data_IF_534944390185
#
_entry.id   IF_534944390185
#
_cell.length_a   1.000
_cell.length_b   1.000
_cell.length_c   1.000
_cell.angle_alpha   90.00
_cell.angle_beta   90.00
_cell.angle_gamma   90.00
#
_symmetry.space_group_name_H-M   'P 1'
#
loop_
_entity.id
_entity.type
_entity.pdbx_description
1 polymer ?
#
# COMPACT_ATOMS: atom_id res chain seq x y z
N UNK A 1 -13.46 13.53 8.07
CA UNK A 1 -14.84 12.93 7.22
C UNK A 1 -15.52 11.87 7.69
N UNK A 2 -16.73 12.62 7.64
CA UNK A 2 -17.82 10.72 8.20
C UNK A 2 -17.91 9.99 7.58
N UNK A 3 -17.89 8.62 8.03
CA UNK A 3 -17.45 7.53 7.01
C UNK A 3 -18.28 7.41 6.16
N UNK A 4 -19.87 7.36 6.71
CA UNK A 4 -21.47 7.12 5.78
C UNK A 4 -20.66 7.63 4.63
N UNK A 5 -20.18 9.34 4.17
CA UNK A 5 -20.03 10.25 3.44
C UNK A 5 -19.27 9.19 2.27
N UNK A 6 -17.91 9.04 3.18
CA UNK A 6 -17.02 8.27 2.42
C UNK A 6 -17.38 6.72 1.84
N UNK A 7 -17.97 6.21 2.42
CA UNK A 7 -18.45 4.78 2.00
C UNK A 7 -19.70 5.21 1.09
N UNK A 8 -20.35 6.64 0.40
CA UNK A 8 -21.14 6.84 -0.98
C UNK A 8 -19.81 6.70 -2.18
N UNK A 9 -18.83 7.65 -1.77
CA UNK A 9 -17.73 7.50 -2.46
C UNK A 9 -17.37 6.41 -3.34
N UNK A 10 -17.13 5.71 -2.18
CA UNK A 10 -16.33 4.41 -2.41
C UNK A 10 -17.65 4.05 -3.56
N UNK A 11 -18.93 3.92 -3.06
CA UNK A 11 -20.09 3.38 -3.49
C UNK A 11 -19.95 3.87 -5.25
N UNK A 12 -20.10 5.12 -5.36
CA UNK A 12 -19.96 5.84 -6.71
C UNK A 12 -18.54 5.36 -7.35
N UNK A 13 -17.82 4.97 -7.06
CA UNK A 13 -16.19 4.68 -7.46
C UNK A 13 -16.48 3.19 -8.17
N UNK A 14 -17.35 2.33 -6.75
CA UNK A 14 -17.28 0.76 -7.79
C UNK A 14 -18.27 0.72 -8.96
N UNK A 15 -19.09 1.39 -8.90
CA UNK A 15 -20.15 1.71 -9.76
C UNK A 15 -19.93 2.53 -11.45
N UNK A 16 -18.51 3.24 -11.39
CA UNK A 16 -18.21 3.67 -12.33
C UNK A 16 -16.71 2.72 -13.17
N UNK A 17 -17.32 2.65 -14.48
CA UNK A 17 -16.16 2.02 -14.75
C UNK A 17 -15.04 2.96 -16.09
N UNK A 18 -15.59 4.18 -16.47
CA UNK A 18 -14.70 5.16 -17.13
C UNK A 18 -13.43 5.46 -15.78
N UNK A 19 -12.56 5.80 -16.58
CA UNK A 19 -11.34 5.73 -15.58
C UNK A 19 -11.52 7.25 -15.56
N UNK A 20 -11.51 8.34 -16.35
CA UNK A 20 -11.84 9.73 -16.08
C UNK A 20 -12.74 10.20 -15.47
N UNK A 21 -14.02 9.60 -15.15
CA UNK A 21 -14.81 9.29 -14.16
C UNK A 21 -14.69 8.93 -12.79
N UNK A 22 -13.99 7.82 -12.97
CA UNK A 22 -13.41 7.61 -11.37
C UNK A 22 -12.31 8.56 -11.09
N UNK A 23 -11.42 9.35 -12.18
CA UNK A 23 -10.47 10.38 -11.17
C UNK A 23 -11.43 11.51 -10.78
N UNK A 24 -12.63 11.85 -11.45
CA UNK A 24 -13.33 13.23 -10.68
C UNK A 24 -13.85 12.72 -9.67
N UNK A 25 -14.42 11.86 -9.34
CA UNK A 25 -14.74 11.39 -8.13
C UNK A 25 -13.90 11.57 -7.04
N UNK A 26 -12.53 10.62 -7.63
CA UNK A 26 -11.71 11.04 -6.22
C UNK A 26 -11.18 12.61 -6.11
N UNK A 27 -11.18 13.14 -7.35
CA UNK A 27 -10.91 14.57 -6.68
C UNK A 27 -11.82 15.36 -6.13
N UNK A 28 -13.23 14.78 -5.86
CA UNK A 28 -14.38 15.51 -5.21
C UNK A 28 -13.63 14.83 -3.97
N UNK A 29 -13.92 13.88 -3.84
CA UNK A 29 -13.41 12.96 -2.15
C UNK A 29 -12.39 13.56 -1.84
N UNK A 30 -11.05 14.17 -2.65
CA UNK A 30 -9.80 14.46 -1.98
C UNK A 30 -9.94 15.91 -2.14
N UNK A 31 -11.11 16.95 -2.23
CA UNK A 31 -11.75 17.97 -1.90
C UNK A 31 -12.18 17.85 -0.84
N UNK A 32 -13.11 17.16 -0.36
CA UNK A 32 -14.18 17.20 0.64
C UNK A 32 -13.18 16.66 1.67
N UNK A 33 -11.97 16.28 1.62
CA UNK A 33 -10.97 15.81 3.34
C UNK A 33 -10.71 16.68 3.21
N UNK A 34 -9.83 16.98 4.72
CA UNK A 34 -8.98 17.90 5.73
C UNK A 34 -7.81 17.09 4.85
N UNK A 35 -6.63 17.99 5.15
CA UNK A 35 -4.88 17.12 5.17
C UNK A 35 -4.72 16.80 6.20
N UNK A 36 -5.08 16.56 7.32
CA UNK A 36 -4.81 15.58 8.46
C UNK A 36 -5.31 14.23 8.04
N UNK A 37 -6.40 13.85 7.68
CA UNK A 37 -6.90 13.12 7.28
C UNK A 37 -6.89 12.29 6.22
N UNK A 38 -6.28 13.00 4.72
CA UNK A 38 -6.46 12.72 3.51
C UNK A 38 -5.41 11.11 3.23
N UNK A 39 -4.22 11.12 4.17
CA UNK A 39 -3.47 9.98 4.19
C UNK A 39 -4.35 8.63 4.43
N UNK A 40 -5.34 8.37 5.08
CA UNK A 40 -6.22 7.31 5.45
C UNK A 40 -7.62 7.30 4.66
N UNK A 41 -7.90 8.70 3.83
CA UNK A 41 -8.90 8.37 3.04
C UNK A 41 -8.12 7.70 1.86
N UNK A 42 -7.13 7.97 1.40
CA UNK A 42 -6.68 7.51 0.10
C UNK A 42 -5.97 6.27 0.76
N UNK A 43 -5.90 5.45 2.01
CA UNK A 43 -5.25 4.61 1.80
C UNK A 43 -6.41 3.36 1.73
N UNK A 44 -7.63 3.81 2.78
CA UNK A 44 -8.68 3.01 2.76
C UNK A 44 -8.98 2.72 1.15
N UNK A 45 -9.57 4.07 0.73
CA UNK A 45 -10.01 4.22 -0.87
C UNK A 45 -8.60 3.06 -1.50
N UNK A 46 -7.42 2.84 -1.31
CA UNK A 46 -7.09 2.20 -2.22
C UNK A 46 -7.37 0.64 -1.76
N UNK A 47 -8.17 0.29 -0.40
CA UNK A 47 -8.16 -0.73 -0.03
C UNK A 47 -7.22 -1.30 0.92
N UNK A 48 -6.00 -0.88 1.52
CA UNK A 48 -4.88 -0.66 2.08
C UNK A 48 -4.38 0.09 3.19
N UNK A 49 -3.63 0.05 4.73
CA UNK A 49 -3.61 0.78 5.53
C UNK A 49 -2.28 1.52 5.80
N UNK A 50 -1.60 1.23 4.80
CA UNK A 50 -0.37 1.61 4.86
C UNK A 50 0.47 1.33 3.10
N UNK A 51 1.08 1.93 2.69
CA UNK A 51 2.19 1.75 1.30
C UNK A 51 2.92 -0.37 2.11
N UNK A 52 3.10 -0.66 0.83
CA UNK A 52 2.98 -2.25 0.69
C UNK A 52 4.82 -2.49 1.73
N UNK A 53 5.92 -2.01 1.53
CA UNK A 53 6.66 -1.66 2.06
C UNK A 53 6.87 -1.53 3.45
N UNK A 54 5.92 -1.12 4.13
CA UNK A 54 5.78 -1.27 5.37
C UNK A 54 5.23 -2.23 5.96
N UNK A 55 4.62 -3.19 5.03
CA UNK A 55 4.55 -4.87 5.62
C UNK A 55 3.16 -4.71 6.67
N UNK A 56 2.31 -3.44 6.56
CA UNK A 56 1.13 -3.69 7.55
C UNK A 56 -0.09 -4.35 6.68
N UNK A 57 -0.54 -5.49 7.00
CA UNK A 57 -1.54 -5.64 6.88
C UNK A 57 -2.36 -6.43 8.01
N UNK A 58 -3.60 -6.88 7.64
CA UNK A 58 -4.95 -6.83 8.68
C UNK A 58 -4.75 -8.80 9.06
N UNK A 59 -4.33 -9.90 8.10
CA UNK A 59 -3.87 -10.90 8.25
C UNK A 59 -5.17 -11.63 8.98
N UNK A 60 -6.41 -11.34 8.28
CA UNK A 60 -7.75 -12.00 8.69
C UNK A 60 -8.29 -12.24 7.34
N UNK A 61 -7.89 -14.00 6.88
CA UNK A 61 -8.27 -14.42 5.90
C UNK A 61 -10.07 -14.71 6.05
N UNK A 62 -10.32 -15.31 4.61
CA UNK A 62 -11.75 -15.36 5.14
C UNK A 62 -12.85 -16.06 5.71
N UNK A 63 -12.29 -16.87 6.56
CA UNK A 63 -12.87 -18.08 7.51
C UNK A 63 -12.74 -17.23 8.58
N UNK A 64 -11.58 -16.37 9.18
CA UNK A 64 -11.67 -15.52 9.98
C UNK A 64 -12.26 -14.59 10.06
N UNK A 65 -13.09 -13.82 8.74
CA UNK A 65 -13.99 -12.87 8.17
C UNK A 65 -15.44 -13.02 8.63
N UNK A 66 -15.63 -14.94 7.79
CA UNK A 66 -16.97 -15.09 8.42
C UNK A 66 -16.98 -15.53 10.20
N UNK A 67 -16.07 -15.85 10.67
CA UNK A 67 -15.91 -16.00 12.23
C UNK A 67 -16.18 -13.96 12.66
N UNK A 68 -15.38 -13.03 12.13
CA UNK A 68 -16.03 -11.76 12.84
C UNK A 68 -17.91 -11.60 12.06
N UNK A 69 -18.08 -11.64 11.44
CA UNK A 69 -19.51 -11.32 11.31
C UNK A 69 -20.66 -12.04 11.42
N UNK A 70 -20.14 -13.22 11.98
CA UNK A 70 -21.32 -14.08 12.99
C UNK A 70 -21.16 -13.61 14.05
N UNK A 71 -20.18 -12.97 15.05
CA UNK A 71 -19.93 -12.36 15.87
C UNK A 71 -20.15 -10.66 16.09
N UNK A 72 -20.24 -9.82 14.87
CA UNK A 72 -20.77 -8.53 14.83
C UNK A 72 -22.08 -8.44 14.86
N UNK A 73 -22.80 -9.82 14.53
CA UNK A 73 -24.63 -9.56 14.16
C UNK A 73 -25.42 -10.61 14.72
N UNK A 74 -24.85 -11.07 15.68
CA UNK A 74 -25.16 -12.18 16.66
C UNK A 74 -25.63 -13.48 15.51
N UNK A 75 -25.41 -13.69 14.24
CA UNK A 75 -25.34 -15.62 13.89
C UNK A 75 -24.05 -16.37 13.93
N UNK A 76 -25.21 -17.47 13.37
CA UNK A 76 -24.58 -18.85 13.28
C UNK A 76 -23.31 -18.31 12.23
N UNK A 77 -22.19 -19.24 11.96
CA UNK A 77 -21.00 -18.97 10.97
C UNK A 77 -21.43 -19.79 9.96
N UNK A 78 -22.71 -20.66 10.06
CA UNK A 78 -23.02 -21.38 9.26
C UNK A 78 -24.01 -20.80 8.34
N UNK A 79 -24.65 -19.74 9.09
CA UNK A 79 -25.88 -18.71 8.48
C UNK A 79 -24.97 -17.85 7.71
N UNK A 80 -23.93 -17.24 7.65
CA UNK A 80 -22.69 -16.38 7.05
C UNK A 80 -22.01 -17.11 6.26
N UNK A 81 -21.72 -18.43 6.67
CA UNK A 81 -21.24 -19.17 4.96
C UNK A 81 -22.22 -19.31 4.02
N UNK A 82 -23.59 -19.19 4.52
CA UNK A 82 -24.47 -19.77 3.32
C UNK A 82 -25.04 -18.63 2.73
N UNK A 83 -25.02 -17.37 3.40
CA UNK A 83 -24.82 -16.27 2.98
C UNK A 83 -24.00 -15.78 1.79
N UNK A 84 -22.95 -16.04 2.52
CA UNK A 84 -21.60 -15.81 1.59
C UNK A 84 -21.11 -16.80 0.07
N UNK A 85 -22.18 -17.98 0.37
CA UNK A 85 -22.21 -18.68 -0.75
C UNK A 85 -22.85 -18.22 -2.19
N UNK A 86 -23.88 -17.55 -1.39
CA UNK A 86 -25.08 -16.81 -1.89
C UNK A 86 -25.01 -15.28 -2.95
N UNK A 87 -24.46 -14.57 -1.77
CA UNK A 87 -23.40 -13.75 -2.19
C UNK A 87 -22.09 -13.17 -3.11
N UNK A 88 -21.44 -14.05 -2.83
CA UNK A 88 -19.82 -14.20 -3.59
C UNK A 88 -18.93 -13.09 -2.83
N UNK A 89 -19.56 -12.46 -2.19
CA UNK A 89 -19.17 -10.74 -1.44
C UNK A 89 -19.24 -10.95 0.12
N UNK A 90 -18.08 -10.71 0.95
CA UNK A 90 -18.16 -11.07 2.16
C UNK A 90 -18.57 -9.29 2.82
N UNK A 91 -18.28 -8.47 1.99
CA UNK A 91 -18.91 -7.10 2.08
C UNK A 91 -20.15 -7.25 1.51
N UNK A 92 -21.10 -7.61 0.65
CA UNK A 92 -22.06 -7.67 0.41
C UNK A 92 -22.91 -8.36 1.65
N UNK A 93 -22.46 -9.22 1.82
CA UNK A 93 -22.98 -10.32 3.15
C UNK A 93 -22.89 -9.03 4.66
N UNK A 94 -21.97 -8.61 4.80
CA UNK A 94 -21.92 -7.68 5.92
C UNK A 94 -22.74 -6.58 6.01
N UNK A 95 -23.11 -6.17 4.66
CA UNK A 95 -24.13 -4.96 4.44
C UNK A 95 -25.63 -5.83 4.94
N UNK A 96 -25.81 -6.71 4.25
CA UNK A 96 -27.29 -7.14 4.67
C UNK A 96 -27.26 -7.68 6.00
N UNK A 97 -26.14 -8.09 6.89
CA UNK A 97 -26.58 -8.46 8.11
C UNK A 97 -26.19 -7.00 9.00
N UNK A 98 -25.67 -6.25 8.49
CA UNK A 98 -26.05 -4.64 9.56
C UNK A 98 -27.68 -3.98 9.20
N UNK A 99 -27.96 -5.00 8.33
CA UNK A 99 -29.29 -3.40 7.99
C UNK A 99 -30.38 -3.75 9.03
N UNK A 100 -30.19 -5.67 9.25
CA UNK A 100 -31.14 -5.77 10.50
C UNK A 100 -30.61 -5.41 11.80
N UNK A 101 -29.53 -4.33 12.17
CA UNK A 101 -29.73 -4.07 13.62
C UNK A 101 -29.46 -2.32 13.26
N UNK A 102 -30.56 -1.71 14.43
CA UNK A 102 -30.62 -0.46 13.89
C UNK A 102 -29.93 -0.16 15.10
N UNK A 103 -28.73 0.91 14.72
CA UNK A 103 -27.94 1.50 15.29
C UNK A 103 -28.02 2.96 15.19
N UNK A 104 -28.78 3.84 16.15
CA UNK A 104 -28.59 5.70 15.53
C UNK A 104 -27.37 5.90 16.15
N UNK A 105 -26.28 5.20 16.41
CA UNK A 105 -25.03 6.02 16.32
C UNK A 105 -24.12 6.00 15.22
N UNK A 106 -24.67 4.58 14.96
CA UNK A 106 -23.48 4.47 13.64
C UNK A 106 -23.33 5.21 12.59
N UNK A 107 -23.84 6.74 12.25
CA UNK A 107 -23.85 8.03 11.45
C UNK A 107 -22.80 8.80 11.91
N UNK A 108 -21.84 8.70 13.18
CA UNK A 108 -20.86 9.44 13.88
C UNK A 108 -19.88 9.11 13.67
N UNK A 109 -19.38 8.20 13.11
CA UNK A 109 -17.94 7.39 13.23
C UNK A 109 -17.31 8.23 11.94
N UNK A 110 -16.12 8.86 12.07
CA UNK A 110 -15.36 9.06 11.17
C UNK A 110 -14.43 8.08 10.51
N UNK A 111 -13.73 8.72 9.25
CA UNK A 111 -12.67 7.93 8.66
C UNK A 111 -11.58 7.38 9.51
N UNK A 112 -10.87 8.91 10.23
CA UNK A 112 -9.90 8.94 10.90
C UNK A 112 -9.59 7.32 12.11
N UNK A 113 -10.98 7.48 12.96
CA UNK A 113 -11.55 6.80 13.97
C UNK A 113 -11.29 5.41 13.68
N UNK A 114 -12.13 4.75 12.20
CA UNK A 114 -12.00 3.81 11.52
C UNK A 114 -10.59 3.21 11.34
N UNK A 115 -9.49 4.12 10.55
CA UNK A 115 -8.57 3.97 9.91
C UNK A 115 -7.76 2.95 10.91
N UNK A 116 -7.55 4.22 12.92
CA UNK A 116 -6.92 3.79 13.62
C UNK A 116 -7.52 2.39 13.94
N UNK A 117 -8.57 2.10 14.27
CA UNK A 117 -8.99 0.86 14.90
C UNK A 117 -8.53 -0.05 13.82
N UNK A 118 -8.51 -0.09 12.91
CA UNK A 118 -7.94 -0.79 12.04
C UNK A 118 -7.09 -1.47 11.66
N UNK A 119 -5.69 0.25 11.70
CA UNK A 119 -4.90 -0.28 12.26
C UNK A 119 -4.07 -0.86 13.38
N UNK A 120 -4.73 -0.55 14.91
CA UNK A 120 -4.72 -1.73 15.94
C UNK A 120 -5.17 -3.02 15.80
N UNK A 121 -6.24 -3.58 15.05
CA UNK A 121 -6.23 -4.71 14.22
C UNK A 121 -5.07 -5.30 13.79
N UNK A 122 -4.64 -4.53 12.67
CA UNK A 122 -3.31 -5.10 11.92
C UNK A 122 -1.92 -5.45 12.65
N UNK A 123 -1.77 -4.53 13.80
CA UNK A 123 -0.26 -4.60 14.98
C UNK A 123 -0.82 -5.53 15.53
N UNK A 124 -2.27 -6.06 16.05
CA UNK A 124 -2.23 -7.47 16.79
C UNK A 124 -1.18 -8.62 16.28
N UNK A 125 -0.27 -8.36 17.68
CA UNK A 125 0.56 -9.48 17.14
C UNK A 125 1.05 -10.75 18.40
N UNK A 126 1.99 -12.04 18.29
CA UNK A 126 1.73 -12.73 19.32
C UNK A 126 0.36 -13.90 19.23
N UNK A 127 0.69 -14.77 20.74
CA UNK A 127 -0.37 -15.70 20.91
C UNK A 127 -1.98 -15.04 21.28
N UNK A 128 -2.55 -16.05 20.94
CA UNK A 128 -3.84 -15.38 20.95
C UNK A 128 -4.32 -14.08 19.82
N UNK A 129 -3.52 -13.52 19.00
CA UNK A 129 -3.62 -12.00 18.51
C UNK A 129 -5.21 -12.62 17.06
N UNK A 130 -5.08 -13.66 16.60
CA UNK A 130 -5.91 -13.94 16.08
C UNK A 130 -7.62 -14.06 16.50
N UNK A 131 -7.67 -13.83 17.55
CA UNK A 131 -8.95 -13.64 18.67
C UNK A 131 -9.35 -12.79 18.32
N UNK A 132 -7.94 -12.13 19.06
CA UNK A 132 -8.48 -10.41 19.40
C UNK A 132 -8.30 -9.59 18.32
N UNK A 133 -7.95 -10.36 16.81
CA UNK A 133 -8.39 -9.07 15.95
C UNK A 133 -9.76 -9.76 15.54
N UNK A 134 -10.44 -11.17 15.45
CA UNK A 134 -11.71 -10.79 15.07
C UNK A 134 -12.95 -10.26 15.80
N UNK A 135 -12.54 -10.29 17.41
CA UNK A 135 -13.20 -9.15 18.28
C UNK A 135 -13.38 -7.86 17.86
N UNK A 136 -11.90 -7.22 17.64
CA UNK A 136 -11.85 -6.01 17.13
C UNK A 136 -12.69 -5.76 16.20
N UNK A 137 -11.83 -6.53 15.24
CA UNK A 137 -12.81 -6.40 13.69
C UNK A 137 -14.51 -6.42 14.06
N UNK A 138 -14.86 -7.25 14.92
CA UNK A 138 -16.39 -6.98 14.84
C UNK A 138 -17.13 -5.78 15.69
N UNK A 139 -16.29 -5.72 16.98
CA UNK A 139 -16.65 -4.39 17.10
C UNK A 139 -16.50 -3.12 16.44
N UNK A 140 -15.76 -3.41 15.16
CA UNK A 140 -15.88 -2.23 14.32
C UNK A 140 -17.14 -2.50 13.50
N UNK A 141 -17.43 -3.39 12.92
CA UNK A 141 -18.45 -3.95 11.99
C UNK A 141 -19.66 -3.54 12.38
N UNK A 142 -20.01 -4.01 13.77
CA UNK A 142 -21.46 -3.88 14.43
C UNK A 142 -21.72 -2.25 15.04
N UNK A 143 -20.46 -1.54 14.89
CA UNK A 143 -20.31 0.05 15.24
C UNK A 143 -20.87 0.86 14.26
N UNK A 144 -20.88 0.82 12.66
CA UNK A 144 -20.64 1.45 11.42
C UNK A 144 -22.36 0.77 10.78
N UNK A 145 -22.48 2.04 9.58
CA UNK A 145 -23.83 2.26 8.58
C UNK A 145 -23.37 0.34 8.40
N UNK A 146 -24.43 -0.44 7.06
CA UNK A 146 -24.56 -1.37 6.31
C UNK A 146 -23.53 -0.78 4.90
N UNK A 147 -23.64 0.73 4.49
CA UNK A 147 -23.04 1.00 3.48
C UNK A 147 -21.18 1.12 3.79
N UNK A 148 -21.37 1.88 4.73
CA UNK A 148 -19.71 0.96 5.38
C UNK A 148 -19.36 0.43 5.92
N UNK A 149 -19.86 -0.98 6.29
CA UNK A 149 -19.82 -2.52 6.90
C UNK A 149 -19.44 -3.15 5.46
N UNK A 150 -20.36 -2.74 4.40
CA UNK A 150 -19.74 -3.33 2.61
C UNK A 150 -18.19 -3.18 2.48
N UNK A 151 -17.83 -1.91 2.78
CA UNK A 151 -16.80 -1.55 2.16
C UNK A 151 -15.14 -1.98 3.18
N UNK A 152 -15.41 -1.67 4.75
CA UNK A 152 -15.03 -1.92 5.34
C UNK A 152 -14.68 -3.66 5.62
N UNK A 153 -15.28 -4.34 5.25
CA UNK A 153 -15.33 -5.97 5.42
C UNK A 153 -14.62 -6.64 4.13
N UNK A 154 -14.88 -5.49 3.16
CA UNK A 154 -14.08 -6.02 1.92
C UNK A 154 -12.22 -5.79 2.01
N UNK A 155 -11.58 -4.64 2.67
CA UNK A 155 -10.56 -4.21 3.19
C UNK A 155 -9.55 -5.45 4.17
N UNK A 156 -9.64 -6.30 4.51
CA UNK A 156 -9.17 -7.68 5.18
C UNK A 156 -9.24 -8.86 4.63
N UNK A 157 -9.49 -8.98 3.12
CA UNK A 157 -9.80 -9.90 2.54
C UNK A 157 -8.96 -9.23 0.97
N UNK A 158 -8.65 -8.27 0.88
CA UNK A 158 -8.00 -7.73 -0.42
C UNK A 158 -9.39 -7.92 -1.73
N UNK A 159 -10.72 -7.30 -1.50
CA UNK A 159 -11.33 -7.56 -2.12
C UNK A 159 -12.28 -6.06 -2.45
N UNK A 160 -11.43 -5.10 -2.06
CA UNK A 160 -12.34 -3.90 -2.38
C UNK A 160 -12.21 -3.38 -4.10
N UNK A 161 -11.68 -3.69 -4.72
CA UNK A 161 -11.57 -3.43 -6.50
C UNK A 161 -12.18 -2.86 -7.10
N UNK A 162 -11.67 -1.10 -6.34
CA UNK A 162 -12.86 -0.11 -6.96
C UNK A 162 -12.27 0.42 -8.59
N UNK A 163 -11.32 -0.34 -9.07
CA UNK A 163 -10.69 -0.15 -10.29
C UNK A 163 -9.56 0.85 -10.45
N UNK A 164 -8.69 1.44 -9.75
CA UNK A 164 -8.34 2.40 -9.36
C UNK A 164 -6.67 2.07 -8.77
N UNK A 165 -5.98 2.85 -8.84
CA UNK A 165 -4.32 2.58 -8.32
C UNK A 165 -3.64 4.47 -7.86
N UNK A 166 -2.68 4.40 -7.12
CA UNK A 166 -2.37 5.14 -6.61
C UNK A 166 -1.87 6.52 -7.95
N UNK A 167 -2.01 5.91 -9.05
CA UNK A 167 -1.20 6.59 -10.12
C UNK A 167 -3.06 7.55 -10.57
N UNK A 168 -3.44 6.94 -10.20
CA UNK A 168 -4.79 7.35 -10.34
C UNK A 168 -5.29 8.43 -9.51
N UNK A 169 -4.72 8.05 -7.88
CA UNK A 169 -4.94 9.31 -6.92
C UNK A 169 -4.05 10.27 -7.30
N UNK A 170 -2.95 10.41 -8.02
CA UNK A 170 -1.42 11.45 -8.35
C UNK A 170 -3.05 11.87 -9.47
N UNK A 171 -3.13 11.75 -9.92
CA UNK A 171 -4.01 12.52 -11.69
C UNK A 171 -5.72 13.32 -10.87
N UNK A 172 -5.94 12.61 -9.63
CA UNK A 172 -6.79 13.44 -8.97
C UNK A 172 -6.49 14.36 -8.07
N UNK A 173 -5.21 14.53 -7.48
CA UNK A 173 -4.71 15.57 -6.64
C UNK A 173 -4.19 16.73 -7.80
N UNK A 174 -4.13 16.38 -8.92
CA UNK A 174 -3.54 17.48 -10.30
C UNK A 174 -4.93 18.08 -11.04
N UNK A 175 -5.89 17.43 -10.51
CA UNK A 175 -6.80 17.27 -11.87
C UNK A 175 -7.02 18.55 -12.62
N UNK A 176 -6.96 18.78 -13.95
CA UNK A 176 -6.57 19.29 -15.05
C UNK A 176 -5.46 20.11 -15.11
N UNK A 177 -4.69 19.80 -14.38
CA UNK A 177 -3.23 20.30 -14.42
C UNK A 177 -1.95 19.77 -14.51
N UNK A 178 -1.76 19.16 -15.94
CA UNK A 178 -0.48 18.49 -16.56
C UNK A 178 0.92 18.59 -15.67
N UNK A 179 1.17 19.78 -15.42
CA UNK A 179 2.66 20.43 -14.93
C UNK A 179 2.14 20.04 -13.09
N UNK A 180 1.15 20.00 -12.65
CA UNK A 180 1.26 19.64 -11.12
C UNK A 180 1.05 18.46 -11.16
N UNK A 181 0.40 17.06 -12.31
CA UNK A 181 0.49 15.96 -11.87
C UNK A 181 2.06 15.32 -12.27
N UNK A 182 3.16 16.18 -13.04
CA UNK A 182 4.15 15.63 -13.63
C UNK A 182 4.87 16.17 -11.89
N UNK A 183 4.93 17.13 -11.31
CA UNK A 183 5.20 17.47 -10.25
C UNK A 183 5.30 16.83 -8.89
N UNK A 184 3.39 16.13 -8.96
CA UNK A 184 3.68 14.87 -7.55
C UNK A 184 3.86 14.02 -8.47
N UNK A 185 3.78 13.50 -9.65
CA UNK A 185 5.05 11.84 -9.86
C UNK A 185 6.41 12.27 -9.48
N UNK A 186 7.08 13.17 -9.63
CA UNK A 186 8.40 13.46 -9.41
C UNK A 186 8.38 13.06 -7.64
N UNK A 187 7.64 13.77 -6.88
CA UNK A 187 7.39 13.31 -5.57
C UNK A 187 7.19 12.02 -5.01
N UNK A 188 6.36 11.37 -5.44
CA UNK A 188 5.96 10.41 -5.23
C UNK A 188 7.21 9.20 -5.79
N UNK A 189 7.31 9.46 -6.91
CA UNK A 189 9.04 8.64 -7.34
C UNK A 189 10.10 8.84 -6.28
N UNK A 190 10.47 10.07 -5.46
CA UNK A 190 11.48 9.80 -4.22
C UNK A 190 10.61 9.31 -3.03
N UNK A 191 9.54 9.71 -2.98
CA UNK A 191 9.02 8.96 -1.50
C UNK A 191 7.52 8.30 -2.11
N UNK A 192 7.23 6.75 -2.09
CA UNK A 192 6.18 6.71 -2.78
C UNK A 192 5.27 6.30 -1.83
N UNK A 193 4.79 6.90 -1.13
CA UNK A 193 3.32 7.34 -0.15
C UNK A 193 2.76 7.94 -0.67
N UNK A 194 1.99 7.20 -1.28
CA UNK A 194 0.68 8.47 -1.70
C UNK A 194 -0.11 8.96 -0.90
N UNK A 195 0.03 8.76 0.18
CA UNK A 195 -0.89 9.32 1.49
C UNK A 195 -0.15 10.36 1.62
N UNK A 196 0.62 10.08 2.33
CA UNK A 196 2.36 11.20 2.58
C UNK A 196 1.99 12.87 1.61
N UNK A 197 2.60 11.92 0.24
CA UNK A 197 2.13 13.36 -1.25
C UNK A 197 0.97 13.51 -1.24
N UNK A 198 -0.24 12.99 -0.99
CA UNK A 198 -1.30 13.36 -0.70
C UNK A 198 -1.64 14.76 0.15
N UNK A 199 -1.04 14.28 0.95
CA UNK A 199 -0.71 15.43 2.03
C UNK A 199 -0.12 16.62 1.91
N UNK A 200 1.31 16.59 1.28
CA UNK A 200 1.98 17.62 1.32
C UNK A 200 1.31 18.44 -0.27
N UNK A 201 0.59 18.12 -1.13
CA UNK A 201 -0.20 18.77 -2.09
C UNK A 201 -1.51 19.67 -1.33
N UNK A 202 -1.93 18.69 -0.14
CA UNK A 202 -3.00 19.92 0.34
C UNK A 202 -2.57 21.18 1.11
N UNK A 203 -1.03 20.98 1.91
CA UNK A 203 -0.53 21.90 2.64
C UNK A 203 0.24 22.94 1.73
N UNK A 204 0.21 22.62 0.67
CA UNK A 204 0.78 23.53 -0.50
C UNK A 204 2.31 23.27 -0.13
N UNK A 205 3.14 21.91 0.13
CA UNK A 205 4.15 21.88 0.27
C UNK A 205 4.84 20.29 -0.11
N UNK A 206 4.57 20.58 -1.46
CA UNK A 206 4.88 19.48 -2.85
C UNK A 206 6.54 19.17 -2.13
N UNK A 207 7.26 20.83 -2.69
CA UNK A 207 8.49 21.02 -3.10
C UNK A 207 9.38 20.45 -1.41
N UNK A 208 8.64 20.40 -0.22
CA UNK A 208 9.48 19.46 0.75
C UNK A 208 9.57 18.08 0.30
N UNK A 209 9.19 17.47 -0.43
CA UNK A 209 9.59 16.23 -0.54
C UNK A 209 10.94 15.79 -0.88
N UNK A 210 11.13 14.80 -0.11
CA UNK A 210 12.41 13.75 0.20
C UNK A 210 12.65 12.82 0.26
N UNK A 211 13.62 12.02 -0.42
CA UNK A 211 13.88 10.80 0.08
C UNK A 211 14.02 10.42 2.08
N UNK A 212 13.78 9.45 2.02
CA UNK A 212 13.79 9.77 3.49
C UNK A 212 14.69 7.74 3.73
N UNK A 213 15.53 8.16 4.89
CA UNK A 213 16.01 6.27 4.91
C UNK A 213 15.08 5.17 5.31
N UNK A 214 15.60 4.16 4.92
CA UNK A 214 14.25 3.61 5.35
C UNK A 214 12.42 3.26 5.00
N UNK A 215 12.35 3.92 3.85
CA UNK A 215 11.62 4.21 2.73
C UNK A 215 11.72 3.90 1.44
N UNK A 216 11.55 3.10 0.26
CA UNK A 216 12.25 2.61 -0.92
C UNK A 216 11.83 4.31 -1.97
N UNK A 217 12.95 3.91 -2.47
CA UNK A 217 12.53 4.41 -3.98
C UNK A 217 12.05 4.31 -5.40
N UNK A 218 11.39 4.87 -5.75
CA UNK A 218 10.93 4.10 -7.14
C UNK A 218 12.00 4.14 -8.07
N UNK A 219 12.45 2.68 -8.50
CA UNK A 219 13.52 2.01 -9.42
C UNK A 219 13.50 2.92 -10.92
N UNK A 220 14.38 3.95 -11.23
CA UNK A 220 15.06 3.87 -12.38
C UNK A 220 14.53 3.02 -13.29
N UNK A 221 14.05 3.08 -14.73
CA UNK A 221 14.27 2.66 -15.55
C UNK A 221 14.71 2.44 -16.49
N UNK A 222 15.39 1.69 -17.46
CA UNK A 222 16.27 1.88 -18.88
C UNK A 222 15.34 1.51 -20.00
N UNK A 223 15.29 2.60 -20.69
CA UNK A 223 14.94 1.99 -22.27
C UNK A 223 16.08 1.29 -23.11
N UNK A 224 15.44 0.47 -23.76
CA UNK A 224 16.20 -0.32 -25.15
C UNK A 224 16.62 0.71 -26.33
N UNK A 225 17.77 0.71 -26.09
CA UNK A 225 17.99 0.84 -28.06
C UNK A 225 18.89 -0.43 -28.33
N UNK A 226 19.06 -0.60 -29.87
CA UNK A 226 19.14 -1.73 -30.75
C UNK A 226 20.71 -1.91 -31.16
N UNK A 227 21.86 -0.70 -30.77
CA UNK A 227 23.20 -0.33 -30.85
C UNK A 227 23.23 0.19 -29.32
N UNK A 228 24.83 0.13 -29.12
CA UNK A 228 25.55 0.98 -28.72
C UNK A 228 26.02 2.49 -29.39
N UNK A 229 26.18 2.39 -30.91
CA UNK A 229 26.13 3.69 -31.57
C UNK A 229 24.60 4.60 -31.22
N UNK A 230 23.81 3.46 -31.58
CA UNK A 230 22.43 4.79 -31.34
C UNK A 230 22.23 5.20 -29.95
N UNK A 231 22.55 4.19 -29.05
CA UNK A 231 22.66 5.04 -27.53
C UNK A 231 23.76 6.60 -26.97
N UNK A 232 24.73 6.01 -28.13
CA UNK A 232 26.38 7.77 -27.99
C UNK A 232 25.84 8.54 -28.67
N UNK A 233 24.66 8.31 -30.05
CA UNK A 233 24.38 9.21 -31.10
C UNK A 233 23.23 10.53 -30.30
N UNK A 234 21.92 9.10 -29.46
CA UNK A 234 20.90 9.89 -28.69
C UNK A 234 21.43 10.44 -27.50
N UNK A 235 22.26 10.24 -27.01
CA UNK A 235 22.44 10.85 -25.71
C UNK A 235 24.10 11.54 -25.19
N UNK A 236 24.98 11.53 -26.47
CA UNK A 236 25.66 12.29 -26.54
C UNK A 236 27.21 11.34 -25.40
N UNK A 237 27.63 12.01 -24.52
CA UNK A 237 28.64 11.40 -23.60
C UNK A 237 27.87 10.44 -23.20
N UNK A 238 28.30 9.31 -22.70
CA UNK A 238 27.62 7.70 -21.89
C UNK A 238 28.49 7.65 -20.63
N UNK A 239 28.30 7.17 -19.34
CA UNK A 239 28.52 6.25 -18.45
C UNK A 239 28.00 4.70 -18.95
N UNK A 240 29.13 3.40 -18.86
CA UNK A 240 28.88 2.06 -19.24
C UNK A 240 28.84 1.65 -18.31
N UNK A 241 28.22 0.73 -17.56
CA UNK A 241 28.36 -0.50 -16.38
C UNK A 241 27.80 -1.66 -16.93
N UNK A 242 28.36 -2.91 -16.44
CA UNK A 242 27.99 -3.91 -16.68
C UNK A 242 26.90 -4.43 -16.37
N UNK A 243 25.64 -4.92 -17.29
CA UNK A 243 24.48 -5.38 -16.81
C UNK A 243 24.44 -6.97 -16.27
N UNK A 244 24.19 -6.76 -15.14
CA UNK A 244 24.07 -8.23 -14.72
C UNK A 244 22.64 -8.56 -14.24
N UNK A 245 23.44 -9.82 -14.07
CA UNK A 245 21.82 -11.00 -14.11
C UNK A 245 21.57 -10.98 -12.72
N UNK A 246 20.82 -10.49 -12.11
CA UNK A 246 21.04 -10.75 -10.19
C UNK A 246 19.69 -10.31 -9.48
N UNK A 247 19.14 -9.88 -8.33
CA UNK A 247 18.28 -9.65 -7.47
C UNK A 247 18.68 -7.64 -7.43
N UNK A 248 18.06 -7.07 -8.48
CA UNK A 248 18.06 -5.45 -8.03
C UNK A 248 17.40 -5.07 -6.83
N UNK A 249 18.52 -4.25 -6.26
CA UNK A 249 18.17 -4.45 -4.57
C UNK A 249 18.28 -2.41 -3.93
N UNK A 250 17.61 -2.22 -3.46
CA UNK A 250 18.03 -0.53 -2.69
C UNK A 250 18.26 -0.74 -1.63
N UNK A 251 19.84 -0.84 -1.12
CA UNK A 251 20.40 -0.70 0.29
C UNK A 251 19.79 0.62 0.82
N UNK A 252 19.02 1.39 1.72
CA UNK A 252 18.83 2.49 2.62
C UNK A 252 19.83 1.84 3.80
N UNK A 253 21.00 2.98 4.18
CA UNK A 253 21.82 2.65 5.11
C UNK A 253 21.85 4.14 6.06
N UNK A 254 21.66 4.21 7.28
CA UNK A 254 21.86 4.84 8.05
C UNK A 254 22.75 4.45 9.40
N UNK A 255 23.86 5.53 9.52
CA UNK A 255 24.97 5.01 10.73
C UNK A 255 23.83 4.91 11.93
N UNK A 256 23.65 6.52 12.30
CA UNK A 256 23.23 6.85 13.66
C UNK A 256 21.96 6.55 13.45
N UNK A 257 22.11 5.07 14.61
CA UNK A 257 20.80 4.42 14.55
C UNK A 257 20.37 2.95 14.53
N UNK A 258 21.46 2.42 13.67
CA UNK A 258 22.31 1.71 13.10
C UNK A 258 20.83 0.53 11.77
N UNK A 259 20.60 1.81 11.18
CA UNK A 259 19.47 1.56 10.27
C UNK A 259 20.10 0.84 8.75
N UNK A 260 19.36 -0.48 8.65
CA UNK A 260 19.58 -1.14 7.25
C UNK A 260 18.33 -1.81 6.41
N UNK A 261 18.08 -0.84 5.46
CA UNK A 261 16.68 -1.24 5.04
C UNK A 261 16.88 -1.72 3.46
N UNK A 262 16.68 -2.67 2.99
CA UNK A 262 16.56 -3.53 1.58
C UNK A 262 15.24 -3.45 1.25
N UNK A 263 15.25 -2.83 -0.13
CA UNK A 263 14.08 -3.21 -0.96
C UNK A 263 14.12 -3.84 -2.38
N UNK A 264 13.21 -4.64 -2.75
CA UNK A 264 13.53 -5.15 -4.08
C UNK A 264 13.48 -4.37 -5.40
N UNK A 265 13.32 -4.75 -6.39
CA UNK A 265 12.76 -4.02 -7.63
C UNK A 265 11.45 -3.49 -7.70
N UNK A 266 10.33 -4.16 -7.08
CA UNK A 266 9.13 -4.37 -6.79
C UNK A 266 8.56 -3.17 -5.24
N UNK A 267 9.99 -2.63 -4.71
CA UNK A 267 9.79 -2.16 -3.31
C UNK A 267 9.56 -2.86 -2.38
N UNK A 268 9.48 -4.26 -2.31
CA UNK A 268 9.11 -5.19 -1.22
C UNK A 268 10.22 -4.82 -0.42
N UNK A 269 10.38 -4.98 1.15
CA UNK A 269 11.51 -5.12 2.33
C UNK A 269 11.76 -6.35 2.03
N UNK A 270 13.19 -6.45 2.07
CA UNK A 270 13.54 -7.61 2.08
C UNK A 270 13.38 -8.22 3.47
N UNK A 271 13.61 -8.88 4.18
CA UNK A 271 14.33 -9.67 5.52
C UNK A 271 15.67 -10.07 5.76
N UNK A 272 15.94 -9.50 6.83
CA UNK A 272 17.54 -9.07 6.77
C UNK A 272 17.92 -10.92 7.43
N UNK A 273 17.49 -11.41 7.62
CA UNK A 273 17.34 -12.93 8.20
C UNK A 273 17.49 -13.91 7.12
N UNK A 274 16.69 -13.65 6.55
CA UNK A 274 16.96 -14.56 4.92
C UNK A 274 18.07 -13.76 4.40
N UNK A 275 18.85 -12.94 4.46
CA UNK A 275 20.01 -12.06 3.82
C UNK A 275 20.94 -11.46 4.68
N UNK A 276 21.71 -12.19 6.02
CA UNK A 276 22.58 -11.93 7.21
C UNK A 276 23.62 -11.61 6.48
N UNK A 277 23.74 -11.60 5.37
CA UNK A 277 25.53 -10.90 4.68
C UNK A 277 24.85 -9.47 4.72
N UNK A 278 23.81 -8.74 4.43
CA UNK A 278 23.53 -7.38 4.27
C UNK A 278 23.45 -6.70 5.33
N UNK A 279 23.28 -7.32 6.50
CA UNK A 279 22.96 -6.79 7.88
C UNK A 279 24.85 -5.94 8.40
N UNK A 280 25.83 -6.69 7.68
CA UNK A 280 26.94 -6.07 8.00
C UNK A 280 27.43 -5.26 6.18
N UNK A 281 26.37 -5.01 5.72
CA UNK A 281 26.73 -4.01 4.52
C UNK A 281 27.42 -2.83 4.85
N UNK A 282 26.82 -2.36 5.75
CA UNK A 282 27.45 -0.70 7.13
C UNK A 282 29.08 -0.81 6.95
N UNK A 283 29.85 -2.28 6.72
CA UNK A 283 30.97 -2.21 7.25
C UNK A 283 32.12 -1.55 5.79
N UNK A 284 31.12 -1.67 5.02
CA UNK A 284 31.59 -1.35 3.31
C UNK A 284 31.09 0.15 2.96
N UNK A 285 30.27 0.78 3.85
CA UNK A 285 29.74 2.11 3.05
C UNK A 285 30.41 3.06 4.30
N UNK A 286 30.71 3.85 3.28
CA UNK A 286 31.43 5.29 3.48
C UNK A 286 30.46 6.61 3.92
N UNK A 287 29.62 6.81 4.18
CA UNK A 287 28.85 8.15 4.47
C UNK A 287 28.04 7.54 5.43
N UNK A 288 27.25 8.41 6.26
CA UNK A 288 26.71 8.69 7.32
C UNK A 288 25.07 8.69 6.89
N UNK A 289 24.21 8.50 6.05
CA UNK A 289 23.40 8.30 5.38
C UNK A 289 23.21 8.04 3.96
N UNK A 290 23.02 7.31 3.18
CA UNK A 290 22.98 6.87 1.58
C UNK A 290 22.05 5.56 1.33
N UNK A 291 21.18 5.98 0.25
CA UNK A 291 20.37 4.98 -0.53
C UNK A 291 21.17 4.29 -2.23
N UNK A 292 21.44 3.47 -1.73
CA UNK A 292 22.24 2.69 -3.16
C UNK A 292 21.11 1.75 -4.11
N UNK A 293 21.12 2.17 -4.88
CA UNK A 293 20.86 1.30 -5.96
C UNK A 293 21.50 0.37 -6.61
N UNK A 294 21.52 -1.01 -6.59
CA UNK A 294 22.63 -1.77 -6.16
C UNK A 294 22.08 -3.57 -6.88
N UNK A 295 22.73 -4.17 -7.59
CA UNK A 295 22.49 -5.72 -7.91
C UNK A 295 23.05 -6.77 -6.93
N UNK A 296 22.20 -7.53 -6.24
CA UNK A 296 22.60 -8.86 -5.78
C UNK A 296 22.79 -9.91 -6.71
N UNK A 297 23.90 -10.68 -6.74
CA UNK A 297 24.48 -11.26 -7.51
C UNK A 297 24.74 -13.21 -6.10
N UNK A 298 24.40 -13.95 -6.88
CA UNK A 298 24.84 -14.94 -6.04
C UNK A 298 26.62 -15.28 -6.72
N UNK A 299 27.52 -15.58 -6.24
CA UNK A 299 28.55 -16.07 -6.68
C UNK A 299 28.80 -17.80 -6.25
N UNK A 300 29.12 -18.56 -7.12
CA UNK A 300 29.67 -20.08 -6.65
C UNK A 300 31.44 -19.98 -6.55
N UNK A 301 31.42 -19.81 -5.30
CA UNK A 301 33.13 -19.72 -4.76
C UNK A 301 33.98 -20.78 -5.57
N UNK A 302 33.54 -21.89 -5.76
CA UNK A 302 34.55 -23.19 -6.53
C UNK A 302 35.16 -22.57 -7.70
N UNK A 303 34.02 -22.45 -8.15
CA UNK A 303 34.08 -21.82 -10.03
C UNK A 303 34.68 -19.84 -10.18
N UNK A 304 34.44 -19.13 -9.17
CA UNK A 304 34.73 -17.73 -9.30
C UNK A 304 33.74 -17.61 -10.03
N UNK A 305 32.15 -18.07 -10.17
CA UNK A 305 31.63 -17.26 -11.18
C UNK A 305 30.37 -16.92 -10.35
N UNK A 306 29.58 -15.93 -11.35
CA UNK A 306 27.99 -15.48 -10.99
C UNK A 306 27.53 -15.97 -11.45
N UNK A 307 26.38 -16.83 -10.52
CA UNK A 307 25.32 -17.36 -10.91
C UNK A 307 24.21 -16.91 -11.36
N UNK A 308 23.62 -16.92 -12.15
CA UNK A 308 22.25 -16.63 -12.86
C UNK A 308 20.94 -16.37 -11.58
N UNK A 309 20.50 -15.43 -12.13
CA UNK A 309 19.26 -14.97 -11.12
C UNK A 309 18.18 -15.96 -10.64
N UNK A 310 18.02 -16.86 -11.38
CA UNK A 310 17.29 -17.95 -10.98
C UNK A 310 17.77 -18.47 -9.03
N UNK A 311 18.94 -18.85 -9.66
CA UNK A 311 19.95 -19.13 -8.34
C UNK A 311 20.46 -18.55 -6.99
N UNK A 312 20.32 -16.88 -7.88
CA UNK A 312 20.67 -16.02 -6.96
C UNK A 312 19.20 -15.83 -6.22
N UNK A 313 18.21 -16.27 -6.42
CA UNK A 313 16.96 -15.60 -5.69
C UNK A 313 16.71 -17.05 -4.56
N UNK A 314 17.03 -18.41 -4.96
CA UNK A 314 16.30 -19.12 -4.83
C UNK A 314 16.54 -20.48 -3.37
N UNK A 315 17.95 -19.39 -3.19
CA UNK A 315 18.58 -20.05 -1.60
C UNK A 315 18.21 -21.51 -1.41
#
# INVERSE_FOLDING_TARGET
MQLTLFAHFLERLEKTPSRLEITRILAELLKETDAVETDKVVFLSLGVLAPNYEGVILNLAEKMMIRVLALAFDKSEIDVKALYKKAGDLGNVAEELSKQKSNNDANRVSVAEVYQKLFEVANDNGAGSQDRKIEKMARILSGIDPLSARFIARIPVGKLRLGFSEKTVIAALAIGDEKKEEDIEKAYNIRPNIGYVAKLVKEGKLESAKPEIGVPVVPMLAQRLNSTSEMIKKMGEVSVEPKFDGLRIFIHYKKKGNITKVFTRNMNSIDLDTFPELKEVGKFIRADEVILDSEAIGVDPEREMFLDFQKTIQR
#
